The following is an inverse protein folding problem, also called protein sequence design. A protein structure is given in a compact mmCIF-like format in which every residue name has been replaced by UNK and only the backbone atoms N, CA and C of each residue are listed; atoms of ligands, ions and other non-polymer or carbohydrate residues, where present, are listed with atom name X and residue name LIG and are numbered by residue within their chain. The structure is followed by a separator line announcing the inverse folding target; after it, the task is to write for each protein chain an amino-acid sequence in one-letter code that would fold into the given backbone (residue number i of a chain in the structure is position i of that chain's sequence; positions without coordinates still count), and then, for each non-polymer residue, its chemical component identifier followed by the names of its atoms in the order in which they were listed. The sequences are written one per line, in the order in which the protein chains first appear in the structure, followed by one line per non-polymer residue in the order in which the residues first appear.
data_IF_415277257697
#
_entry.id   IF_415277257697
#
_cell.length_a   1.000
_cell.length_b   1.000
_cell.length_c   1.000
_cell.angle_alpha   90.00
_cell.angle_beta   90.00
_cell.angle_gamma   90.00
#
_symmetry.space_group_name_H-M   'P 1'
#
loop_
_entity.id
_entity.type
_entity.pdbx_description
1 polymer ?
#
# COMPACT_ATOMS: atom_id res chain seq x y z
N UNK A 1 -10.33 16.88 -49.74
CA UNK A 1 -9.81 17.91 -48.79
C UNK A 1 -10.73 18.85 -47.73
N UNK A 2 -10.74 17.70 -46.77
CA UNK A 2 -11.47 18.15 -45.91
C UNK A 2 -10.79 18.98 -44.63
N UNK A 3 -11.61 20.33 -44.49
CA UNK A 3 -10.87 21.35 -43.45
C UNK A 3 -11.20 20.64 -42.10
N UNK A 4 -9.82 20.90 -41.08
CA UNK A 4 -9.94 20.90 -39.38
C UNK A 4 -10.91 21.57 -39.17
N UNK A 5 -11.50 20.88 -38.27
CA UNK A 5 -12.58 21.24 -37.40
C UNK A 5 -12.01 22.24 -35.72
N UNK A 6 -11.74 23.64 -36.04
CA UNK A 6 -11.49 24.38 -35.01
C UNK A 6 -11.85 23.82 -33.53
N UNK A 7 -11.28 23.00 -32.70
CA UNK A 7 -11.92 22.76 -31.54
C UNK A 7 -11.79 24.17 -30.84
N UNK A 8 -12.98 24.73 -30.23
CA UNK A 8 -13.05 25.99 -29.48
C UNK A 8 -12.82 25.39 -28.05
N UNK A 9 -11.77 26.02 -27.75
CA UNK A 9 -11.23 26.15 -25.98
C UNK A 9 -12.21 26.56 -25.27
N UNK A 10 -12.88 25.73 -24.65
CA UNK A 10 -13.91 25.42 -23.57
C UNK A 10 -13.22 26.72 -22.53
N UNK A 11 -14.04 27.46 -22.37
CA UNK A 11 -13.44 28.32 -21.08
C UNK A 11 -13.50 27.75 -19.96
N UNK A 12 -12.64 27.71 -18.78
CA UNK A 12 -12.61 27.35 -17.83
C UNK A 12 -13.34 27.34 -16.82
N UNK A 13 -14.62 26.44 -16.58
CA UNK A 13 -15.33 26.49 -16.07
C UNK A 13 -14.95 26.77 -14.33
N UNK A 14 -15.00 28.00 -13.96
CA UNK A 14 -14.66 27.93 -12.61
C UNK A 14 -15.51 27.67 -11.73
N UNK A 15 -15.01 26.64 -10.53
CA UNK A 15 -15.53 26.20 -10.02
C UNK A 15 -16.55 26.96 -8.90
N UNK A 16 -17.67 25.96 -8.51
CA UNK A 16 -18.80 26.50 -7.10
C UNK A 16 -18.29 27.54 -6.44
N UNK A 17 -16.94 27.08 -5.79
CA UNK A 17 -16.43 27.53 -4.61
C UNK A 17 -15.83 28.75 -5.35
N UNK A 18 -15.65 29.25 -6.32
CA UNK A 18 -14.86 30.24 -6.53
C UNK A 18 -15.51 31.08 -7.17
N UNK A 19 -16.74 31.06 -7.63
CA UNK A 19 -17.85 31.38 -7.82
C UNK A 19 -18.33 32.63 -6.55
N UNK A 20 -18.83 31.88 -5.28
CA UNK A 20 -19.16 31.86 -4.51
C UNK A 20 -18.17 32.65 -3.22
N UNK A 21 -17.21 32.30 -3.22
CA UNK A 21 -16.14 33.31 -3.05
C UNK A 21 -15.84 34.96 -3.50
N UNK A 22 -15.88 34.79 -5.06
CA UNK A 22 -15.75 36.29 -5.17
C UNK A 22 -17.13 36.90 -5.17
N UNK A 23 -18.47 36.20 -5.30
CA UNK A 23 -19.37 37.49 -4.95
C UNK A 23 -19.64 37.91 -3.11
N UNK A 24 -19.09 37.01 -2.44
CA UNK A 24 -18.55 37.28 -0.83
C UNK A 24 -17.58 38.66 -1.05
N UNK A 25 -16.27 38.15 -2.07
CA UNK A 25 -16.03 39.81 -2.01
C UNK A 25 -15.80 40.75 -2.47
N UNK A 26 -16.71 40.63 -3.79
CA UNK A 26 -18.01 41.77 -4.72
C UNK A 26 -18.05 42.61 -3.15
N UNK A 27 -19.05 41.77 -2.61
CA UNK A 27 -20.15 41.81 -1.43
C UNK A 27 -19.08 42.71 -0.17
N UNK A 28 -18.64 42.34 0.24
CA UNK A 28 -17.29 42.77 1.22
C UNK A 28 -17.09 44.15 0.42
N UNK A 29 -16.37 44.20 -0.38
CA UNK A 29 -15.96 45.35 -1.20
C UNK A 29 -16.95 46.44 -0.99
N UNK A 30 -18.57 45.86 -1.63
CA UNK A 30 -19.23 47.01 -1.61
C UNK A 30 -19.77 47.55 -0.76
N UNK A 31 -19.67 46.96 0.96
CA UNK A 31 -20.15 47.17 1.73
C UNK A 31 -18.82 48.07 2.81
N UNK A 32 -17.64 47.47 2.28
CA UNK A 32 -16.72 48.68 2.74
C UNK A 32 -16.96 50.18 1.85
N UNK A 33 -16.98 50.27 0.93
CA UNK A 33 -17.27 51.20 0.03
C UNK A 33 -18.78 52.08 0.27
N UNK A 34 -19.42 51.47 0.54
CA UNK A 34 -20.61 51.98 1.44
C UNK A 34 -20.69 52.73 2.72
N UNK A 35 -19.44 52.34 3.57
CA UNK A 35 -18.96 52.20 4.78
C UNK A 35 -18.62 53.94 4.65
N UNK A 36 -17.40 53.64 3.91
CA UNK A 36 -16.40 54.90 3.45
C UNK A 36 -17.52 56.08 3.26
N UNK A 37 -18.07 56.25 1.85
CA UNK A 37 -18.53 56.91 1.32
C UNK A 37 -19.96 57.47 2.29
N UNK A 38 -20.54 56.30 3.12
CA UNK A 38 -21.62 56.97 3.98
C UNK A 38 -21.29 58.04 5.60
N UNK A 39 -20.04 57.45 5.21
CA UNK A 39 -19.34 58.31 6.47
C UNK A 39 -18.79 59.82 6.66
N UNK A 40 -17.94 59.72 5.26
CA UNK A 40 -17.32 60.57 4.61
C UNK A 40 -18.00 61.92 4.25
N UNK A 41 -18.76 62.16 3.89
CA UNK A 41 -19.83 63.38 3.68
C UNK A 41 -20.43 64.10 4.84
N UNK A 42 -20.08 63.17 5.98
CA UNK A 42 -20.54 63.85 7.55
C UNK A 42 -19.81 64.92 8.23
N UNK A 43 -20.23 65.75 8.26
CA UNK A 43 -19.44 66.68 9.17
C UNK A 43 -18.18 66.84 10.29
N UNK A 44 -18.67 65.80 10.58
CA UNK A 44 -17.76 65.14 11.76
C UNK A 44 -17.63 63.79 11.35
N UNK A 45 -18.12 62.91 10.49
CA UNK A 45 -17.90 61.51 10.51
C UNK A 45 -15.89 60.82 10.20
N UNK A 46 -15.62 59.82 11.47
CA UNK A 46 -15.05 59.16 11.32
C UNK A 46 -14.77 58.16 10.10
N UNK A 47 -14.92 57.89 8.94
CA UNK A 47 -14.92 57.21 8.20
C UNK A 47 -14.07 55.70 8.65
N UNK A 48 -12.62 55.88 9.31
CA UNK A 48 -11.84 54.93 9.24
C UNK A 48 -11.95 53.94 10.83
N UNK A 49 -12.73 54.88 11.50
CA UNK A 49 -13.24 54.25 12.88
C UNK A 49 -14.88 53.21 12.54
N UNK A 50 -15.52 53.84 11.63
CA UNK A 50 -16.58 52.80 10.85
C UNK A 50 -16.29 51.55 10.17
N UNK A 51 -15.07 51.91 9.49
CA UNK A 51 -14.40 50.54 8.70
C UNK A 51 -13.77 49.24 9.88
N UNK A 52 -13.21 50.33 10.92
CA UNK A 52 -12.48 49.19 11.76
C UNK A 52 -13.49 48.42 12.77
N UNK A 53 -14.87 49.01 12.23
CA UNK A 53 -15.91 48.49 13.24
C UNK A 53 -16.92 47.26 12.16
N UNK A 54 -16.70 47.56 10.88
CA UNK A 54 -17.12 46.93 10.30
C UNK A 54 -15.97 45.91 10.19
N UNK A 55 -14.63 45.73 10.10
CA UNK A 55 -13.82 44.41 9.80
C UNK A 55 -14.24 43.89 11.55
N UNK A 56 -13.95 44.71 12.74
CA UNK A 56 -14.49 43.74 13.59
C UNK A 56 -15.72 42.87 13.69
N UNK A 57 -16.77 43.41 13.55
CA UNK A 57 -18.67 42.54 13.22
C UNK A 57 -17.97 41.83 12.55
N UNK A 58 -17.86 42.04 11.20
CA UNK A 58 -17.41 40.50 9.89
C UNK A 58 -16.33 39.49 10.60
N UNK A 59 -15.19 39.61 10.74
CA UNK A 59 -14.34 39.05 12.02
C UNK A 59 -14.94 37.97 12.96
N UNK A 60 -15.80 38.67 13.86
CA UNK A 60 -17.02 38.29 14.85
C UNK A 60 -17.95 37.49 14.14
N UNK A 61 -18.54 38.00 13.16
CA UNK A 61 -19.28 36.94 12.37
C UNK A 61 -18.87 35.72 11.56
N UNK A 62 -17.77 35.75 11.27
CA UNK A 62 -17.00 35.06 10.68
C UNK A 62 -16.46 33.74 11.45
N UNK A 63 -15.65 33.74 12.91
CA UNK A 63 -15.63 32.98 14.09
C UNK A 63 -16.60 32.45 14.54
N UNK A 64 -17.98 32.85 14.26
CA UNK A 64 -19.59 32.08 14.28
C UNK A 64 -19.59 31.21 12.98
N UNK A 65 -19.60 31.63 11.87
CA UNK A 65 -19.85 31.28 11.18
C UNK A 65 -19.05 29.47 10.38
N UNK A 66 -17.57 29.50 11.02
CA UNK A 66 -16.55 29.26 11.04
C UNK A 66 -16.84 28.19 11.89
N UNK A 67 -17.01 28.47 12.99
CA UNK A 67 -17.67 26.96 13.96
C UNK A 67 -18.99 26.28 13.81
N UNK A 68 -19.65 27.27 13.25
CA UNK A 68 -21.04 26.51 12.66
C UNK A 68 -20.62 25.62 11.01
N UNK A 69 -19.71 26.20 10.23
CA UNK A 69 -19.17 25.31 9.03
C UNK A 69 -18.11 24.55 9.50
N UNK A 70 -17.85 23.60 10.16
CA UNK A 70 -16.90 22.49 10.91
C UNK A 70 -18.04 21.67 10.37
N UNK A 71 -17.83 20.61 9.82
CA UNK A 71 -18.52 19.53 9.37
C UNK A 71 -18.33 18.27 10.54
N UNK A 72 -19.71 17.75 10.80
CA UNK A 72 -19.46 16.89 11.44
C UNK A 72 -19.82 15.49 11.23
N UNK A 73 -18.81 14.67 11.72
CA UNK A 73 -19.40 12.88 11.03
C UNK A 73 -20.19 12.71 11.84
N UNK A 74 -21.30 11.74 11.52
CA UNK A 74 -22.36 11.22 11.99
C UNK A 74 -21.81 9.98 12.38
N UNK A 75 -20.68 9.90 13.71
CA UNK A 75 -20.38 8.46 14.08
C UNK A 75 -21.85 7.41 13.95
N UNK A 76 -21.43 6.57 12.77
CA UNK A 76 -22.78 5.50 12.82
C UNK A 76 -22.43 5.06 13.93
N UNK A 77 -23.08 4.66 15.21
CA UNK A 77 -23.22 3.65 16.24
C UNK A 77 -23.83 2.57 15.33
N UNK A 78 -22.84 1.62 15.40
CA UNK A 78 -23.18 0.16 14.98
C UNK A 78 -24.55 -0.24 15.32
N UNK A 79 -25.15 -0.52 14.98
CA UNK A 79 -26.16 -1.29 15.44
C UNK A 79 -26.45 -2.47 16.27
N UNK A 80 -27.01 -1.90 17.47
CA UNK A 80 -27.05 -3.34 18.70
C UNK A 80 -26.83 -4.55 18.05
N UNK A 81 -26.18 -5.25 18.60
CA UNK A 81 -26.31 -6.72 17.96
C UNK A 81 -27.85 -7.09 18.45
N UNK A 82 -28.20 -7.61 17.35
CA UNK A 82 -29.57 -8.23 17.70
C UNK A 82 -29.79 -9.20 19.16
N UNK A 83 -31.11 -9.23 19.59
CA UNK A 83 -30.92 -9.64 20.85
C UNK A 83 -31.09 -10.97 20.50
N UNK A 84 -30.18 -11.74 21.65
CA UNK A 84 -30.51 -13.34 21.42
C UNK A 84 -31.85 -13.94 21.26
N UNK A 85 -31.94 -14.28 19.80
CA UNK A 85 -32.90 -15.08 19.94
C UNK A 85 -33.04 -16.46 20.66
N UNK A 86 -34.27 -16.45 21.39
CA UNK A 86 -34.40 -17.23 22.13
C UNK A 86 -35.25 -18.06 21.88
N UNK A 87 -35.11 -19.27 21.01
CA UNK A 87 -35.47 -20.35 20.14
C UNK A 87 -35.27 -21.46 21.25
N UNK A 88 -36.87 -22.17 21.55
CA UNK A 88 -36.66 -23.49 22.07
C UNK A 88 -36.29 -24.72 20.96
N UNK A 89 -35.51 -25.61 21.62
CA UNK A 89 -35.57 -26.64 20.76
C UNK A 89 -35.95 -27.18 19.36
N UNK A 90 -35.57 -27.29 18.32
CA UNK A 90 -36.36 -28.47 17.60
C UNK A 90 -35.78 -28.94 16.53
N UNK A 91 -35.61 -30.12 16.25
CA UNK A 91 -34.86 -31.34 16.18
C UNK A 91 -34.10 -31.52 14.67
N UNK A 92 -32.61 -31.54 13.95
CA UNK A 92 -32.25 -31.76 13.41
C UNK A 92 -32.80 -32.62 12.12
N UNK A 93 -33.05 -31.88 11.21
CA UNK A 93 -33.04 -32.70 9.61
C UNK A 93 -32.59 -31.83 8.52
N UNK A 94 -32.13 -31.13 7.99
CA UNK A 94 -32.03 -30.52 6.67
C UNK A 94 -30.63 -30.03 6.34
N UNK A 95 -30.17 -30.68 5.31
CA UNK A 95 -28.53 -29.55 4.84
C UNK A 95 -29.09 -27.60 4.79
N UNK A 96 -28.38 -26.87 4.74
CA UNK A 96 -28.64 -25.91 4.29
C UNK A 96 -28.07 -25.38 2.84
N UNK A 97 -28.64 -24.25 1.66
CA UNK A 97 -28.10 -24.30 0.37
C UNK A 97 -27.05 -23.01 0.93
N UNK A 98 -26.32 -23.33 -0.01
CA UNK A 98 -24.83 -22.77 -0.42
C UNK A 98 -25.12 -20.71 -0.13
N UNK A 99 -24.21 -20.94 0.38
CA UNK A 99 -23.82 -19.03 0.30
C UNK A 99 -24.29 -18.58 -1.18
N UNK A 100 -24.66 -17.49 -1.19
CA UNK A 100 -24.75 -16.38 -1.97
C UNK A 100 -23.41 -15.42 -2.07
N UNK A 101 -22.88 -14.93 -3.32
CA UNK A 101 -21.87 -14.39 -3.41
C UNK A 101 -22.18 -12.61 -2.52
N UNK A 102 -21.11 -12.74 -1.71
CA UNK A 102 -21.08 -10.60 -1.40
C UNK A 102 -21.48 -10.17 -2.20
N UNK A 103 -22.45 -9.26 -2.51
CA UNK A 103 -22.83 -8.08 -3.22
C UNK A 103 -21.70 -6.91 -2.84
N UNK A 104 -20.40 -6.35 -3.73
CA UNK A 104 -19.86 -5.79 -3.62
C UNK A 104 -20.06 -4.44 -3.61
N UNK A 105 -21.54 -3.81 -2.82
CA UNK A 105 -21.60 -2.55 -2.98
C UNK A 105 -22.14 -1.78 -1.53
N UNK A 106 -21.29 -2.26 -0.55
CA UNK A 106 -21.06 -1.50 0.72
C UNK A 106 -21.13 0.13 0.42
N UNK A 107 -21.32 1.25 -0.16
CA UNK A 107 -21.30 2.44 -0.39
C UNK A 107 -20.19 2.79 1.04
N UNK A 108 -19.07 3.15 0.78
CA UNK A 108 -18.26 3.58 1.53
C UNK A 108 -18.65 4.71 2.57
N UNK A 109 -18.76 4.54 3.64
CA UNK A 109 -19.10 5.31 4.73
C UNK A 109 -17.85 6.09 4.68
N UNK A 110 -18.29 7.29 4.38
CA UNK A 110 -17.23 8.33 4.77
C UNK A 110 -16.45 8.53 5.94
N UNK A 111 -15.78 7.62 6.49
CA UNK A 111 -15.12 7.58 7.65
C UNK A 111 -14.13 8.66 7.53
N UNK A 112 -14.03 9.81 7.79
CA UNK A 112 -13.52 10.79 7.98
C UNK A 112 -12.55 10.61 9.50
N UNK A 113 -11.42 9.72 9.68
CA UNK A 113 -10.37 10.03 10.53
C UNK A 113 -9.97 11.24 10.89
N UNK A 114 -10.46 12.53 11.30
CA UNK A 114 -9.96 13.34 11.28
C UNK A 114 -9.96 13.85 12.96
N UNK A 115 -8.52 14.07 13.61
CA UNK A 115 -8.84 14.34 14.91
C UNK A 115 -10.21 15.19 15.24
N UNK A 116 -11.22 14.35 16.01
CA UNK A 116 -12.32 15.00 16.29
C UNK A 116 -12.76 16.12 17.74
N UNK A 117 -11.42 16.02 18.32
CA UNK A 117 -11.85 17.05 19.26
C UNK A 117 -12.30 18.80 18.75
N UNK A 118 -11.96 19.25 17.67
CA UNK A 118 -12.00 20.28 17.39
C UNK A 118 -13.72 20.14 16.93
N UNK A 119 -14.03 19.24 16.33
CA UNK A 119 -15.52 19.13 15.92
C UNK A 119 -16.31 18.87 17.17
N UNK A 120 -15.90 18.06 18.57
CA UNK A 120 -16.82 17.43 19.33
C UNK A 120 -16.73 19.16 19.82
N UNK A 121 -15.68 19.70 20.07
CA UNK A 121 -15.39 20.56 20.89
C UNK A 121 -16.93 22.44 20.17
N UNK A 122 -16.68 22.44 18.63
CA UNK A 122 -17.43 22.92 18.14
C UNK A 122 -19.02 22.44 18.22
N UNK A 123 -19.20 21.12 18.37
CA UNK A 123 -21.32 20.84 18.63
C UNK A 123 -21.47 21.21 20.05
N UNK A 124 -20.50 20.80 21.43
CA UNK A 124 -20.96 21.47 22.57
C UNK A 124 -21.41 23.15 22.45
N UNK A 125 -20.31 23.60 22.09
CA UNK A 125 -20.24 25.04 21.79
C UNK A 125 -21.55 25.63 21.14
N UNK A 126 -21.51 24.95 19.87
CA UNK A 126 -22.59 25.20 18.81
C UNK A 126 -24.26 25.34 19.72
N UNK A 127 -24.35 24.29 20.17
CA UNK A 127 -25.48 23.90 21.24
C UNK A 127 -25.80 24.68 22.22
N UNK A 128 -24.77 25.15 23.07
CA UNK A 128 -24.97 26.50 23.61
C UNK A 128 -24.87 27.61 23.26
N UNK A 129 -24.47 27.98 22.60
CA UNK A 129 -24.51 29.19 21.22
C UNK A 129 -25.77 29.62 20.97
N UNK A 130 -26.90 28.40 20.21
CA UNK A 130 -28.13 28.46 19.65
C UNK A 130 -28.95 28.50 20.96
N UNK A 131 -28.58 27.80 22.25
CA UNK A 131 -29.30 27.44 23.25
C UNK A 131 -29.31 28.32 24.31
N UNK A 132 -28.48 29.54 24.09
CA UNK A 132 -28.20 30.96 25.02
C UNK A 132 -28.87 32.13 24.28
N UNK A 133 -28.74 32.11 22.53
CA UNK A 133 -29.37 32.75 21.90
C UNK A 133 -30.68 32.68 21.95
N UNK A 134 -31.32 31.09 21.94
CA UNK A 134 -32.81 31.58 22.14
C UNK A 134 -33.87 32.15 23.16
N UNK A 135 -33.35 31.54 24.04
CA UNK A 135 -33.19 32.45 25.53
C UNK A 135 -33.59 33.58 25.15
N UNK A 136 -32.14 34.34 25.24
CA UNK A 136 -32.10 35.86 24.95
C UNK A 136 -32.52 36.61 23.85
N UNK A 137 -33.25 35.87 22.88
CA UNK A 137 -33.77 36.40 22.00
C UNK A 137 -34.56 37.94 21.45
N UNK A 138 -35.48 37.69 22.78
CA UNK A 138 -35.98 39.06 23.11
C UNK A 138 -35.16 39.99 23.54
N UNK A 139 -33.91 40.23 24.06
CA UNK A 139 -33.21 41.22 24.48
C UNK A 139 -32.56 41.95 23.14
N UNK A 140 -32.48 41.21 21.99
CA UNK A 140 -31.45 41.35 20.80
C UNK A 140 -31.65 42.53 20.52
N UNK A 141 -32.84 43.51 20.34
CA UNK A 141 -33.13 44.23 19.48
C UNK A 141 -32.66 45.63 20.43
N UNK A 142 -32.75 45.65 21.96
CA UNK A 142 -32.39 46.75 22.82
C UNK A 142 -30.90 46.63 23.16
N UNK A 143 -30.25 45.22 23.02
CA UNK A 143 -29.05 45.36 22.89
C UNK A 143 -28.01 46.01 21.58
N UNK A 144 -28.30 45.28 20.54
CA UNK A 144 -27.87 46.23 19.15
C UNK A 144 -28.49 47.56 19.34
N UNK A 145 -29.37 48.50 19.60
CA UNK A 145 -29.52 49.09 19.49
C UNK A 145 -28.53 50.16 20.43
N UNK A 146 -28.10 49.40 21.69
CA UNK A 146 -27.35 50.04 22.69
C UNK A 146 -25.68 49.45 22.12
N UNK A 147 -25.31 48.64 21.24
CA UNK A 147 -24.25 48.65 20.66
C UNK A 147 -23.97 49.58 19.84
N UNK A 148 -24.75 49.65 18.58
CA UNK A 148 -24.80 50.79 17.61
C UNK A 148 -24.79 52.26 18.24
N UNK A 149 -25.58 52.41 19.16
CA UNK A 149 -25.34 53.68 19.56
C UNK A 149 -23.93 54.28 20.49
N UNK A 150 -23.70 53.27 21.16
CA UNK A 150 -21.46 53.16 21.54
C UNK A 150 -21.26 53.32 20.24
N UNK A 151 -21.13 52.22 18.96
CA UNK A 151 -20.32 52.59 17.60
C UNK A 151 -20.76 53.97 17.58
N UNK A 152 -21.63 54.22 17.34
CA UNK A 152 -22.28 56.04 16.41
C UNK A 152 -21.42 57.15 17.30
N UNK A 153 -21.30 56.78 18.32
CA UNK A 153 -20.43 57.75 19.03
C UNK A 153 -18.75 57.79 18.98
N UNK A 154 -18.39 56.80 18.30
CA UNK A 154 -16.82 56.61 17.67
C UNK A 154 -17.03 57.20 16.08
N UNK A 155 -18.19 57.02 15.59
CA UNK A 155 -17.99 57.21 13.96
C UNK A 155 -19.06 58.83 13.82
N UNK A 156 -19.69 59.20 14.36
CA UNK A 156 -20.30 60.59 14.27
C UNK A 156 -21.40 61.23 15.03
N UNK A 157 -21.73 62.18 15.08
CA UNK A 157 -23.13 62.36 15.40
C UNK A 157 -24.57 61.84 14.57
N UNK A 158 -25.55 61.55 15.00
CA UNK A 158 -26.63 60.96 14.09
C UNK A 158 -26.65 59.82 13.10
N UNK A 159 -25.49 58.88 13.61
CA UNK A 159 -25.11 57.74 12.77
C UNK A 159 -25.58 56.60 13.38
N UNK A 160 -26.71 56.87 14.41
CA UNK A 160 -26.89 55.96 15.09
C UNK A 160 -27.76 54.69 14.03
N UNK A 161 -28.45 54.96 13.18
CA UNK A 161 -28.93 53.79 12.21
C UNK A 161 -27.97 53.02 11.14
N UNK A 162 -27.00 53.84 10.62
CA UNK A 162 -26.18 53.00 10.12
C UNK A 162 -25.20 52.28 10.75
N UNK A 163 -24.46 52.84 11.51
CA UNK A 163 -24.10 52.05 12.92
C UNK A 163 -24.70 50.27 13.24
N UNK A 164 -26.18 50.20 13.12
CA UNK A 164 -26.94 49.48 13.55
C UNK A 164 -27.15 48.64 12.31
N UNK A 165 -27.35 49.06 11.05
CA UNK A 165 -26.96 48.48 9.79
C UNK A 165 -25.69 47.85 9.63
N UNK A 166 -24.97 48.52 9.51
CA UNK A 166 -23.51 48.08 9.71
C UNK A 166 -23.30 47.04 10.71
N UNK A 167 -23.55 46.96 11.59
CA UNK A 167 -23.26 45.79 12.97
C UNK A 167 -23.93 44.48 12.38
N UNK A 168 -25.59 44.66 11.64
CA UNK A 168 -26.25 43.52 11.09
C UNK A 168 -24.91 43.02 9.66
N UNK A 169 -25.34 43.97 8.98
CA UNK A 169 -24.42 43.44 7.62
C UNK A 169 -23.21 42.97 7.63
N UNK A 170 -22.24 43.36 8.68
CA UNK A 170 -20.81 43.06 8.19
C UNK A 170 -20.73 41.56 9.19
N UNK A 171 -21.65 41.47 10.02
CA UNK A 171 -22.04 40.34 11.18
C UNK A 171 -22.86 39.11 9.99
N UNK A 172 -23.43 39.45 9.56
CA UNK A 172 -24.00 38.28 8.64
C UNK A 172 -23.29 37.66 6.87
N UNK A 173 -22.59 38.95 6.88
CA UNK A 173 -21.19 38.58 5.45
C UNK A 173 -20.54 37.78 6.05
N UNK A 174 -19.71 37.82 7.22
CA UNK A 174 -18.38 37.04 8.28
C UNK A 174 -19.19 35.80 8.09
N UNK A 175 -20.56 36.03 9.09
CA UNK A 175 -21.26 34.46 9.29
C UNK A 175 -21.38 33.71 7.94
N UNK A 176 -21.94 34.27 6.96
CA UNK A 176 -22.62 33.33 5.69
C UNK A 176 -20.91 32.93 4.61
N UNK A 177 -19.87 34.01 5.14
CA UNK A 177 -18.89 33.56 4.35
C UNK A 177 -17.79 32.83 5.20
N UNK A 178 -17.68 32.74 6.10
CA UNK A 178 -16.88 31.52 6.81
C UNK A 178 -17.59 30.54 6.67
N UNK A 179 -18.70 30.47 7.05
CA UNK A 179 -19.97 29.19 7.07
C UNK A 179 -20.04 28.55 5.64
N UNK A 180 -19.86 28.82 4.41
CA UNK A 180 -19.67 28.62 3.37
C UNK A 180 -18.57 28.08 3.02
N UNK A 181 -17.54 28.89 2.86
CA UNK A 181 -16.30 28.63 2.59
C UNK A 181 -15.68 27.01 3.27
N UNK A 182 -15.74 27.36 4.62
CA UNK A 182 -15.89 26.03 5.81
C UNK A 182 -16.53 25.16 5.04
N UNK A 183 -17.72 24.70 4.94
CA UNK A 183 -18.43 23.73 4.34
C UNK A 183 -18.30 23.49 2.72
N UNK A 184 -17.99 24.05 1.68
CA UNK A 184 -17.62 24.13 0.36
C UNK A 184 -16.18 23.94 0.22
N UNK A 185 -14.72 24.41 0.61
CA UNK A 185 -14.14 24.23 0.39
C UNK A 185 -13.18 23.57 1.50
N UNK A 186 -13.13 23.15 3.17
CA UNK A 186 -12.52 22.95 3.58
C UNK A 186 -13.08 21.08 4.15
N UNK A 187 -14.11 20.90 3.69
CA UNK A 187 -14.93 19.61 3.90
C UNK A 187 -14.05 18.93 2.91
N UNK A 188 -14.28 19.59 1.30
CA UNK A 188 -14.39 18.27 0.01
C UNK A 188 -12.40 18.73 0.00
N UNK A 189 -12.15 19.43 0.87
CA UNK A 189 -10.61 19.28 0.28
C UNK A 189 -10.10 17.79 1.71
N UNK A 190 -10.48 17.64 2.83
CA UNK A 190 -10.13 16.96 3.66
C UNK A 190 -10.19 15.43 2.66
N UNK A 191 -11.81 15.52 2.54
CA UNK A 191 -12.53 14.04 1.88
C UNK A 191 -11.37 13.48 0.42
N UNK A 192 -11.27 14.84 -0.34
CA UNK A 192 -10.12 14.78 -2.01
C UNK A 192 -9.17 13.71 -0.86
N UNK A 193 -8.37 14.89 -0.02
CA UNK A 193 -6.68 14.40 0.59
C UNK A 193 -6.54 12.94 1.05
N UNK A 194 -7.91 12.54 2.25
CA UNK A 194 -7.86 11.41 2.31
C UNK A 194 -7.97 9.94 1.40
N UNK A 195 -9.28 10.19 0.15
CA UNK A 195 -9.45 9.28 -0.58
C UNK A 195 -8.07 9.58 -1.88
N UNK A 196 -7.05 10.69 -1.47
CA UNK A 196 -5.79 9.96 -2.36
C UNK A 196 -4.89 9.45 -1.56
N UNK A 197 -4.63 9.51 -0.22
CA UNK A 197 -3.62 9.56 0.41
C UNK A 197 -4.26 7.28 0.33
N UNK A 198 -5.45 7.15 1.07
CA UNK A 198 -6.01 5.41 0.83
C UNK A 198 -6.12 4.96 -0.84
N UNK A 199 -5.94 5.72 -1.56
CA UNK A 199 -5.80 5.44 -3.01
C UNK A 199 -4.63 4.98 -3.20
N UNK A 200 -3.41 6.18 -2.46
CA UNK A 200 -2.31 5.57 -2.90
C UNK A 200 -1.31 4.42 -1.82
N UNK A 201 -1.89 4.20 -0.42
CA UNK A 201 -1.82 3.36 0.18
C UNK A 201 -2.13 1.99 -0.24
N UNK A 202 -3.94 1.57 -0.81
CA UNK A 202 -3.80 0.15 -2.00
C UNK A 202 -2.52 0.60 -2.78
N UNK A 203 -2.22 1.24 -3.87
CA UNK A 203 -1.36 1.10 -4.73
C UNK A 203 -0.20 0.29 -4.34
N UNK A 204 0.41 0.92 -3.35
CA UNK A 204 1.49 0.68 -2.58
C UNK A 204 1.46 -0.58 -1.98
N UNK A 205 0.27 -1.18 -1.79
CA UNK A 205 0.43 -2.41 -1.25
C UNK A 205 0.06 -3.24 -2.36
N UNK A 206 -0.61 -2.99 -3.34
CA UNK A 206 -1.07 -3.68 -4.63
C UNK A 206 0.66 -3.98 -5.48
N UNK A 207 1.26 -2.69 -5.18
CA UNK A 207 2.50 -2.85 -5.78
C UNK A 207 3.53 -3.40 -5.01
N UNK A 208 3.49 -3.77 -3.75
CA UNK A 208 4.32 -4.50 -3.08
C UNK A 208 4.60 -5.99 -3.59
N UNK A 209 3.01 -6.45 -3.14
CA UNK A 209 2.19 -7.77 -3.78
C UNK A 209 3.18 -8.00 -4.65
N UNK A 210 3.18 -7.44 -5.80
CA UNK A 210 3.44 -7.78 -7.27
C UNK A 210 5.20 -7.78 -7.56
N UNK A 211 5.99 -7.15 -6.22
CA UNK A 211 7.36 -7.54 -6.17
C UNK A 211 7.55 -8.56 -6.50
N UNK A 212 8.43 -9.21 -7.76
CA UNK A 212 9.25 -10.37 -7.62
C UNK A 212 10.00 -10.34 -6.49
N UNK A 213 10.45 -11.79 -6.07
CA UNK A 213 11.02 -11.86 -4.99
C UNK A 213 12.68 -12.36 -5.51
N UNK A 214 13.57 -11.96 -4.82
CA UNK A 214 14.57 -12.48 -5.66
C UNK A 214 15.29 -13.65 -5.36
N UNK A 215 15.79 -14.01 -7.04
CA UNK A 215 15.87 -15.50 -6.89
C UNK A 215 17.09 -15.80 -5.88
N UNK A 216 17.07 -16.86 -5.15
CA UNK A 216 18.13 -17.18 -4.61
C UNK A 216 19.39 -17.38 -5.32
N UNK A 217 20.28 -16.82 -4.78
CA UNK A 217 21.94 -16.23 -5.78
C UNK A 217 21.45 -15.59 -6.79
N UNK A 218 20.50 -14.42 -6.99
CA UNK A 218 20.92 -13.54 -7.77
C UNK A 218 20.25 -11.95 -6.68
N UNK A 219 21.44 -10.91 -7.50
CA UNK A 219 21.26 -9.25 -6.74
C UNK A 219 20.21 -9.17 -7.87
N UNK A 220 19.07 -9.24 -7.65
CA UNK A 220 17.75 -8.21 -8.14
C UNK A 220 17.42 -6.89 -7.65
N UNK A 221 18.05 -5.84 -8.22
CA UNK A 221 17.75 -4.21 -7.75
C UNK A 221 16.25 -3.94 -7.60
N UNK A 222 15.82 -3.67 -6.76
CA UNK A 222 14.58 -3.14 -6.77
C UNK A 222 14.23 -1.61 -7.49
N UNK A 223 13.77 -1.59 -8.35
CA UNK A 223 13.44 -0.21 -8.52
C UNK A 223 13.02 1.00 -7.54
N UNK A 224 13.13 1.97 -7.81
CA UNK A 224 13.13 3.59 -6.99
C UNK A 224 11.38 3.28 -6.34
N UNK A 225 10.71 3.03 -7.29
CA UNK A 225 9.31 3.10 -7.08
C UNK A 225 8.67 1.58 -6.33
N UNK A 226 9.66 0.85 -6.64
CA UNK A 226 8.81 -0.51 -5.92
C UNK A 226 9.50 -0.02 -4.41
N UNK A 227 10.94 0.40 -3.80
CA UNK A 227 11.56 0.81 -2.73
C UNK A 227 11.07 1.46 -1.87
N UNK A 228 10.17 2.91 -2.61
CA UNK A 228 9.25 4.09 -2.30
C UNK A 228 8.01 2.73 -1.46
N UNK A 229 7.24 2.32 -2.08
CA UNK A 229 5.66 1.40 -1.67
C UNK A 229 6.52 0.48 -1.10
N UNK A 230 7.36 -0.28 -0.42
CA UNK A 230 7.97 -1.28 0.36
C UNK A 230 7.73 -0.08 1.42
N UNK A 231 9.03 1.17 1.30
CA UNK A 231 9.39 1.35 2.53
C UNK A 231 8.15 2.21 3.17
N UNK A 232 6.62 2.64 2.34
CA UNK A 232 5.44 3.11 3.07
C UNK A 232 4.95 2.31 3.79
N UNK A 233 4.54 0.92 3.03
CA UNK A 233 3.89 -0.62 3.81
C UNK A 233 4.80 -0.94 4.91
N UNK A 234 6.39 -1.04 4.97
CA UNK A 234 7.19 -1.62 5.50
C UNK A 234 7.00 -0.29 7.21
N UNK A 235 6.24 1.00 6.95
CA UNK A 235 6.61 1.59 7.77
C UNK A 235 5.40 1.62 9.11
N UNK A 236 4.51 0.51 8.87
CA UNK A 236 3.37 0.69 9.24
C UNK A 236 3.38 -0.39 10.61
N UNK A 237 3.34 -0.43 11.86
CA UNK A 237 3.82 -1.01 12.81
C UNK A 237 2.78 -2.00 12.60
N UNK A 238 3.41 -3.66 12.37
CA UNK A 238 3.27 -5.06 12.32
C UNK A 238 1.83 -5.00 13.39
N UNK A 239 2.01 -4.38 14.91
CA UNK A 239 0.54 -4.74 15.74
C UNK A 239 -0.73 -4.03 14.97
N UNK A 240 -0.57 -3.17 14.55
CA UNK A 240 -1.62 -2.63 13.71
C UNK A 240 -2.59 -3.10 12.43
N UNK A 241 -1.87 -4.44 12.26
CA UNK A 241 -2.10 -5.21 10.72
C UNK A 241 -2.89 -6.22 11.27
N UNK A 242 -3.81 -6.75 11.32
CA UNK A 242 -5.08 -7.61 11.74
C UNK A 242 -5.39 -8.40 10.56
N UNK A 243 -5.07 -7.91 9.23
CA UNK A 243 -5.45 -8.99 7.95
C UNK A 243 -4.27 -9.80 7.37
N UNK A 244 -4.80 -11.43 7.91
CA UNK A 244 -3.49 -11.70 7.05
C UNK A 244 -2.61 -11.47 5.79
N UNK A 245 -3.27 -11.64 4.84
CA UNK A 245 -3.18 -10.90 3.59
C UNK A 245 -2.37 -9.36 3.60
N UNK A 246 -2.60 -8.47 4.46
CA UNK A 246 -1.54 -7.14 4.89
C UNK A 246 -0.81 -7.39 5.29
N UNK A 247 -0.34 -8.72 6.39
CA UNK A 247 0.50 -8.66 7.31
C UNK A 247 1.72 -9.64 6.48
N UNK A 248 1.05 -10.11 5.27
CA UNK A 248 2.03 -10.78 4.06
C UNK A 248 2.75 -10.11 3.01
N UNK A 249 1.49 -9.12 2.96
CA UNK A 249 2.37 -8.02 2.18
C UNK A 249 3.67 -7.03 2.38
N UNK A 250 2.84 -6.86 4.17
CA UNK A 250 3.68 -6.14 4.43
C UNK A 250 5.28 -6.92 4.85
N UNK A 251 5.03 -8.49 5.29
CA UNK A 251 6.55 -9.30 5.35
C UNK A 251 7.52 -9.22 3.91
N UNK A 252 6.36 -8.93 2.96
CA UNK A 252 7.24 -9.00 1.42
C UNK A 252 7.94 -7.22 1.58
N UNK A 253 7.05 -6.58 1.69
CA UNK A 253 8.33 -5.21 1.98
C UNK A 253 9.47 -5.32 2.49
N UNK A 254 9.26 -5.86 3.89
CA UNK A 254 10.66 -6.08 4.86
C UNK A 254 11.59 -7.02 4.32
N UNK A 255 11.23 -7.85 3.22
CA UNK A 255 11.80 -9.09 2.69
C UNK A 255 12.50 -8.12 1.66
N UNK A 256 11.90 -7.35 1.01
CA UNK A 256 12.47 -6.27 -0.38
C UNK A 256 13.48 -5.54 -0.08
N UNK A 257 13.35 -5.35 1.29
CA UNK A 257 14.36 -3.79 2.01
C UNK A 257 15.29 -4.72 2.50
N UNK A 258 15.39 -5.80 2.48
CA UNK A 258 16.53 -6.51 3.28
C UNK A 258 16.40 -6.76 4.53
N UNK A 259 15.30 -6.58 5.37
CA UNK A 259 14.96 -6.45 7.17
C UNK A 259 14.12 -8.34 6.98
N UNK A 260 15.05 -8.71 7.00
CA UNK A 260 14.72 -10.68 7.06
C UNK A 260 14.08 -11.12 8.13
N UNK A 261 14.69 -10.40 9.52
CA UNK A 261 13.90 -10.93 10.64
C UNK A 261 12.47 -10.37 11.05
N UNK A 262 12.20 -9.13 10.43
CA UNK A 262 10.69 -8.39 10.91
C UNK A 262 10.21 -9.36 9.43
N UNK A 263 10.45 -10.10 8.11
CA UNK A 263 10.24 -10.26 7.37
C UNK A 263 9.40 -11.88 7.74
N UNK A 264 10.37 -12.44 8.51
CA UNK A 264 10.10 -13.36 9.25
C UNK A 264 8.91 -13.67 10.19
N UNK A 265 8.76 -12.48 10.96
CA UNK A 265 7.87 -12.26 12.00
C UNK A 265 6.47 -11.99 11.65
N UNK A 266 6.76 -11.09 10.30
CA UNK A 266 5.10 -10.89 9.81
C UNK A 266 4.69 -12.29 8.83
N UNK A 267 5.90 -12.95 8.27
CA UNK A 267 4.97 -14.15 7.41
C UNK A 267 4.55 -15.43 8.50
N UNK A 268 5.63 -15.25 9.87
CA UNK A 268 4.94 -16.40 10.76
C UNK A 268 3.82 -16.31 11.52
N UNK A 269 3.35 -14.68 11.23
CA UNK A 269 2.26 -14.39 11.79
C UNK A 269 0.86 -14.76 10.63
N UNK A 270 1.24 -14.55 9.62
CA UNK A 270 0.19 -14.53 8.58
C UNK A 270 0.08 -16.25 8.36
N UNK A 271 0.74 -16.84 8.23
CA UNK A 271 0.88 -18.23 7.37
C UNK A 271 0.09 -19.37 8.10
N UNK A 272 -0.17 -18.63 9.21
CA UNK A 272 -1.62 -19.68 9.93
C UNK A 272 -2.33 -19.89 9.17
N UNK A 273 -3.14 -19.07 8.61
CA UNK A 273 -4.08 -18.29 8.06
C UNK A 273 -4.37 -18.80 6.45
N UNK A 274 -2.83 -18.20 5.60
CA UNK A 274 -2.82 -18.31 4.34
C UNK A 274 -1.53 -19.74 3.85
N UNK A 275 -1.49 -20.89 4.55
CA UNK A 275 -0.79 -22.23 4.61
C UNK A 275 -1.15 -22.72 3.43
N UNK A 276 -1.72 -22.19 2.93
CA UNK A 276 -2.80 -23.01 1.64
C UNK A 276 -2.08 -22.35 0.01
N UNK A 277 -1.51 -21.15 0.24
CA UNK A 277 -0.84 -20.55 -0.83
C UNK A 277 0.53 -20.49 -1.08
N UNK A 278 0.78 -21.30 -2.12
CA UNK A 278 1.69 -21.26 -2.47
C UNK A 278 3.05 -20.71 -2.61
N UNK A 279 2.12 -19.23 -3.11
CA UNK A 279 3.26 -17.93 -3.21
C UNK A 279 3.62 -17.55 -1.29
N UNK A 280 3.09 -17.60 -0.82
CA UNK A 280 3.01 -17.11 0.52
C UNK A 280 4.02 -17.77 1.45
N UNK A 281 4.05 -19.43 1.00
CA UNK A 281 4.81 -20.10 1.29
C UNK A 281 6.34 -19.92 0.87
N UNK A 282 6.66 -19.90 -0.49
CA UNK A 282 7.76 -19.42 -1.00
C UNK A 282 8.55 -18.37 -0.55
N UNK A 283 7.80 -17.19 -0.74
CA UNK A 283 8.09 -15.91 0.22
C UNK A 283 8.50 -16.07 1.64
N UNK A 284 7.70 -16.47 2.56
CA UNK A 284 8.45 -17.01 3.89
C UNK A 284 9.73 -17.86 3.75
N UNK A 285 10.17 -18.90 2.87
CA UNK A 285 11.00 -19.77 2.93
C UNK A 285 12.58 -18.62 2.48
N UNK A 286 12.00 -17.65 1.55
CA UNK A 286 13.20 -16.93 1.32
C UNK A 286 13.40 -15.65 2.65
N UNK A 287 12.41 -15.72 2.71
CA UNK A 287 12.66 -14.96 3.94
C UNK A 287 13.50 -15.42 5.26
N UNK A 288 13.55 -16.88 5.42
CA UNK A 288 13.78 -17.89 6.69
C UNK A 288 15.09 -17.90 6.07
N UNK A 289 15.49 -17.66 4.19
CA UNK A 289 17.07 -18.17 3.98
C UNK A 289 18.07 -17.38 4.20
N UNK A 290 17.26 -16.31 3.83
CA UNK A 290 18.41 -14.68 4.16
C UNK A 290 18.42 -14.33 5.58
N UNK A 291 17.24 -14.81 6.54
CA UNK A 291 17.45 -14.23 7.59
C UNK A 291 18.24 -15.28 8.42
N UNK A 292 19.07 -16.75 7.91
CA UNK A 292 19.91 -17.53 8.12
C UNK A 292 19.48 -19.01 8.62
N UNK A 293 18.15 -18.92 9.21
CA UNK A 293 16.91 -20.42 9.15
C UNK A 293 17.15 -21.10 8.26
N UNK A 294 18.25 -21.68 7.32
CA UNK A 294 17.79 -22.84 6.19
C UNK A 294 17.71 -23.54 6.47
N UNK A 295 17.10 -24.50 7.82
CA UNK A 295 16.51 -25.24 7.80
C UNK A 295 15.17 -25.52 7.59
N UNK A 296 14.97 -24.44 8.19
CA UNK A 296 13.35 -24.07 8.66
C UNK A 296 12.86 -23.39 6.71
N UNK A 297 14.18 -22.68 6.00
CA UNK A 297 13.35 -22.50 5.08
C UNK A 297 13.17 -23.20 3.90
N UNK A 298 14.11 -24.62 3.86
CA UNK A 298 14.00 -25.78 3.36
C UNK A 298 12.13 -26.56 3.44
N UNK A 299 11.94 -26.31 4.84
CA UNK A 299 11.08 -27.33 5.31
C UNK A 299 9.50 -26.37 4.75
N UNK A 300 9.87 -24.96 4.46
CA UNK A 300 8.36 -24.02 4.24
C UNK A 300 8.71 -23.89 2.39
N UNK A 301 9.85 -24.48 1.48
CA UNK A 301 9.89 -24.40 0.29
C UNK A 301 9.30 -25.85 -0.19
N UNK A 302 9.78 -26.78 0.49
CA UNK A 302 8.76 -27.85 0.34
C UNK A 302 7.18 -27.78 0.38
N UNK A 303 6.67 -27.32 1.46
CA UNK A 303 5.34 -26.92 1.78
C UNK A 303 4.42 -25.93 0.53
N UNK A 304 5.61 -25.42 0.10
CA UNK A 304 5.29 -24.50 -1.51
C UNK A 304 5.24 -25.44 -2.60
N UNK A 305 6.51 -26.46 -2.65
CA UNK A 305 6.01 -27.37 -4.01
C UNK A 305 4.80 -28.72 -3.60
N UNK A 306 4.40 -28.78 -2.11
CA UNK A 306 3.44 -29.96 -2.15
C UNK A 306 1.85 -29.36 -2.75
N UNK A 307 1.83 -27.81 -2.77
CA UNK A 307 0.81 -26.82 -3.19
C UNK A 307 0.87 -26.58 -4.71
N UNK A 308 1.54 -26.38 -4.93
CA UNK A 308 1.49 -26.42 -6.94
C UNK A 308 0.40 -27.33 -7.58
N UNK A 309 0.02 -26.84 -8.07
CA UNK A 309 -1.13 -27.43 -8.71
C UNK A 309 -0.34 -26.94 -10.00
N UNK A 310 -1.38 -27.79 -11.59
CA UNK A 310 -1.08 -27.36 -13.15
C UNK A 310 -1.27 -25.73 -13.24
N UNK A 311 -2.31 -25.13 -12.31
CA UNK A 311 -2.54 -23.84 -12.67
C UNK A 311 -2.36 -23.05 -11.77
N UNK A 312 -1.07 -23.26 -11.18
CA UNK A 312 -0.34 -22.37 -10.62
C UNK A 312 0.93 -22.21 -11.31
N UNK A 313 0.76 -20.41 -10.90
CA UNK A 313 1.82 -19.44 -11.75
C UNK A 313 3.43 -19.90 -12.52
N UNK A 314 3.61 -20.12 -13.47
CA UNK A 314 4.75 -20.79 -13.98
C UNK A 314 5.99 -19.96 -13.48
N UNK A 315 6.47 -18.77 -13.41
CA UNK A 315 7.43 -18.24 -12.81
C UNK A 315 7.98 -18.47 -10.74
N UNK A 316 6.75 -18.61 -10.42
CA UNK A 316 6.42 -19.35 -9.01
C UNK A 316 6.84 -20.86 -9.15
N UNK A 317 6.34 -21.20 -9.75
CA UNK A 317 6.62 -23.01 -10.17
C UNK A 317 7.79 -23.13 -10.56
N UNK A 318 8.74 -22.11 -11.27
CA UNK A 318 10.36 -21.97 -11.63
C UNK A 318 11.15 -21.80 -10.55
N UNK A 319 10.72 -20.67 -9.60
CA UNK A 319 11.52 -20.33 -8.30
C UNK A 319 11.12 -21.48 -7.29
N UNK A 320 10.12 -22.01 -7.39
CA UNK A 320 10.29 -22.91 -5.75
C UNK A 320 10.94 -24.01 -6.42
N UNK A 321 10.83 -24.91 -7.32
CA UNK A 321 11.84 -26.05 -8.08
C UNK A 321 13.44 -25.16 -8.31
N UNK A 322 13.73 -24.30 -8.84
CA UNK A 322 15.05 -24.36 -8.36
C UNK A 322 15.50 -23.73 -7.11
N UNK A 323 14.96 -23.25 -6.33
CA UNK A 323 15.17 -23.05 -4.46
C UNK A 323 15.72 -24.70 -4.06
N UNK A 324 15.11 -25.40 -4.55
CA UNK A 324 14.60 -26.16 -3.68
C UNK A 324 15.96 -27.32 -4.50
N UNK A 325 16.17 -27.26 -6.12
CA UNK A 325 17.56 -27.99 -6.10
C UNK A 325 18.62 -27.27 -5.55
N UNK A 326 18.49 -25.91 -5.74
CA UNK A 326 19.57 -25.52 -4.90
C UNK A 326 19.73 -25.59 -3.32
N UNK A 327 18.95 -25.50 -2.42
CA UNK A 327 18.99 -25.35 -1.15
C UNK A 327 19.50 -27.04 -0.85
N UNK A 328 19.40 -28.68 -1.77
CA UNK A 328 18.97 -29.78 -1.55
C UNK A 328 20.52 -30.10 -2.22
N UNK A 329 21.39 -29.26 -2.47
CA UNK A 329 22.34 -29.49 -2.90
C UNK A 329 23.81 -29.40 -1.82
N UNK A 330 23.30 -28.18 -0.65
CA UNK A 330 23.49 -28.50 0.53
C UNK A 330 23.12 -28.90 2.10
N UNK A 331 22.65 -30.21 1.83
CA UNK A 331 22.51 -31.07 2.54
C UNK A 331 22.71 -32.37 2.27
N UNK A 332 22.73 -33.32 3.62
CA UNK A 332 23.94 -34.83 3.41
C UNK A 332 24.08 -35.49 2.17
N UNK A 333 24.66 -35.58 1.81
CA UNK A 333 25.02 -36.80 0.72
C UNK A 333 24.53 -38.48 1.53
N UNK A 334 23.60 -39.29 0.97
CA UNK A 334 23.07 -39.07 -0.43
C UNK A 334 22.16 -38.54 -0.82
N UNK A 335 21.14 -38.06 0.75
CA UNK A 335 20.09 -37.33 0.76
C UNK A 335 19.99 -36.54 -0.47
N UNK A 336 20.73 -35.43 -0.25
CA UNK A 336 20.82 -33.89 -0.75
C UNK A 336 21.15 -34.01 -2.51
N UNK A 337 21.78 -34.66 -3.06
CA UNK A 337 21.96 -35.14 -4.46
C UNK A 337 20.62 -36.11 -4.71
N UNK A 338 20.35 -36.95 -3.96
CA UNK A 338 19.32 -37.54 -4.64
C UNK A 338 17.73 -36.72 -4.83
N UNK A 339 17.74 -36.06 -3.88
CA UNK A 339 16.40 -35.16 -3.74
C UNK A 339 16.92 -33.84 -4.64
N UNK A 340 17.67 -33.03 -5.21
CA UNK A 340 17.83 -32.37 -6.17
C UNK A 340 17.86 -33.00 -7.24
N UNK A 341 18.39 -34.00 -7.86
CA UNK A 341 18.24 -34.94 -8.73
C UNK A 341 16.67 -35.40 -9.05
N UNK A 342 16.16 -36.02 -8.20
CA UNK A 342 14.68 -35.89 -8.11
C UNK A 342 14.06 -34.64 -8.51
N UNK A 343 14.01 -33.67 -7.86
CA UNK A 343 13.20 -32.26 -7.93
C UNK A 343 13.40 -31.73 -9.39
N UNK A 344 14.88 -31.69 -9.84
CA UNK A 344 15.62 -31.34 -11.25
C UNK A 344 14.61 -31.92 -12.07
N UNK A 345 15.25 -33.46 -12.25
CA UNK A 345 14.19 -34.29 -13.40
C UNK A 345 12.70 -33.91 -13.21
N UNK A 346 12.21 -34.23 -12.59
CA UNK A 346 10.73 -33.68 -12.36
C UNK A 346 10.06 -32.29 -13.15
N UNK A 347 11.10 -31.42 -13.11
CA UNK A 347 11.19 -29.91 -13.45
C UNK A 347 11.19 -30.13 -15.18
N UNK A 348 12.47 -30.68 -15.29
CA UNK A 348 12.93 -30.12 -16.70
C UNK A 348 11.98 -31.16 -17.83
N UNK A 349 11.49 -32.52 -17.21
CA UNK A 349 10.50 -33.67 -18.18
C UNK A 349 9.96 -33.32 -18.89
N UNK A 350 9.00 -32.19 -17.83
CA UNK A 350 7.67 -31.23 -18.14
C UNK A 350 7.87 -30.18 -18.97
N UNK A 351 7.75 -30.39 -20.33
CA UNK A 351 7.58 -28.93 -21.20
C UNK A 351 7.14 -27.72 -21.22
N UNK A 352 5.72 -27.79 -20.30
CA UNK A 352 5.09 -26.91 -20.31
C UNK A 352 5.86 -25.93 -18.93
N UNK A 353 6.70 -26.16 -18.47
CA UNK A 353 7.47 -25.79 -17.55
C UNK A 353 8.57 -24.41 -18.34
N UNK A 354 8.56 -23.46 -17.52
CA UNK A 354 9.21 -22.66 -18.48
C UNK A 354 10.87 -22.66 -18.25
N UNK A 355 11.70 -22.15 -19.73
CA UNK A 355 13.21 -22.86 -19.05
C UNK A 355 13.69 -22.08 -18.52
N UNK A 356 14.46 -23.58 -17.38
CA UNK A 356 15.39 -22.83 -16.02
C UNK A 356 16.84 -23.09 -16.15
N UNK A 357 18.04 -22.19 -16.67
CA UNK A 357 18.96 -22.58 -16.55
C UNK A 357 19.92 -22.84 -15.49
N UNK A 358 18.83 -21.91 -13.97
CA UNK A 358 19.46 -22.42 -12.74
C UNK A 358 19.16 -24.08 -12.19
N UNK A 359 17.81 -24.28 -13.00
CA UNK A 359 17.74 -25.81 -12.30
C UNK A 359 18.50 -26.92 -13.90
N UNK A 360 18.97 -26.69 -14.45
CA UNK A 360 19.96 -27.63 -15.67
C UNK A 360 21.30 -27.27 -14.57
N UNK A 361 21.74 -26.05 -14.20
CA UNK A 361 23.10 -25.93 -13.25
C UNK A 361 22.83 -26.70 -12.12
N UNK A 362 21.98 -26.50 -11.21
CA UNK A 362 21.55 -27.20 -10.05
C UNK A 362 21.68 -28.80 -10.16
N UNK A 363 20.88 -29.55 -11.77
CA UNK A 363 20.85 -30.71 -11.47
C UNK A 363 22.56 -31.39 -12.05
N UNK A 364 23.02 -30.87 -12.88
CA UNK A 364 24.28 -31.19 -13.36
C UNK A 364 25.40 -31.35 -12.39
N UNK A 365 25.31 -30.15 -10.59
CA UNK A 365 25.91 -30.14 -9.78
C UNK A 365 25.61 -31.27 -8.86
N UNK A 366 24.11 -31.48 -8.91
CA UNK A 366 23.86 -32.69 -7.97
C UNK A 366 24.22 -34.47 -8.58
N UNK A 367 24.11 -34.34 -10.08
CA UNK A 367 25.08 -35.56 -10.65
C UNK A 367 26.50 -35.45 -10.54
N UNK A 368 27.21 -34.30 -10.13
CA UNK A 368 28.51 -34.32 -9.88
C UNK A 368 28.99 -35.12 -8.57
N UNK A 369 28.16 -34.11 -7.80
CA UNK A 369 28.14 -35.11 -6.36
C UNK A 369 27.91 -36.19 -6.19
N UNK A 370 26.86 -36.89 -6.72
CA UNK A 370 26.42 -38.42 -7.21
C UNK A 370 27.69 -39.19 -7.25
N UNK A 371 28.40 -38.46 -8.71
CA UNK A 371 29.98 -39.23 -9.17
C UNK A 371 30.69 -39.75 -8.26
N UNK A 372 31.16 -38.44 -7.75
CA UNK A 372 32.34 -38.16 -6.39
C UNK A 372 31.83 -39.10 -5.25
N UNK A 373 30.71 -39.29 -4.82
CA UNK A 373 29.45 -39.55 -4.24
C UNK A 373 30.32 -41.26 -3.99
N UNK A 374 29.95 -41.86 -5.59
CA UNK A 374 29.84 -43.20 -5.98
C UNK A 374 31.49 -44.42 -5.82
N UNK A 375 32.22 -42.84 -6.50
CA UNK A 375 33.37 -43.41 -6.26
C UNK A 375 34.02 -43.51 -5.17
N UNK A 376 33.18 -42.84 -4.47
CA UNK A 376 33.92 -42.82 -2.59
C UNK A 376 33.60 -44.17 -2.16
N UNK A 377 32.63 -44.28 -1.95
CA UNK A 377 31.51 -45.50 -1.38
C UNK A 377 31.26 -47.01 -1.95
N UNK A 378 31.22 -46.76 -3.76
CA UNK A 378 30.65 -47.94 -4.40
C UNK A 378 31.44 -47.67 -5.35
N UNK A 379 32.81 -47.83 -5.82
CA UNK A 379 33.36 -47.88 -7.26
C UNK A 379 33.65 -49.16 -8.06
N UNK A 380 32.91 -50.03 -6.84
CA UNK A 380 32.75 -51.41 -8.29
C UNK A 380 31.19 -51.36 -8.86
N UNK A 381 30.58 -50.59 -8.76
CA UNK A 381 29.22 -50.79 -9.50
C UNK A 381 28.93 -50.15 -10.66
N UNK A 382 29.35 -50.40 -11.60
CA UNK A 382 29.95 -50.35 -12.85
C UNK A 382 28.91 -49.49 -13.60
N UNK A 383 27.98 -50.03 -13.48
CA UNK A 383 26.50 -49.87 -13.85
C UNK A 383 26.27 -48.24 -13.52
N UNK A 384 26.10 -48.40 -11.88
CA UNK A 384 25.61 -47.11 -11.43
C UNK A 384 26.44 -45.75 -12.01
N UNK A 385 27.73 -46.05 -11.92
CA UNK A 385 28.94 -45.21 -12.46
C UNK A 385 28.96 -44.97 -13.68
N UNK A 386 28.28 -45.54 -14.77
CA UNK A 386 27.82 -45.75 -16.25
C UNK A 386 26.73 -44.85 -16.24
N UNK A 387 25.92 -44.85 -15.60
CA UNK A 387 24.82 -44.44 -15.58
C UNK A 387 24.20 -42.97 -15.24
N UNK A 388 24.82 -42.83 -13.93
CA UNK A 388 25.67 -41.79 -13.75
C UNK A 388 26.06 -40.39 -14.67
N UNK A 389 27.54 -40.98 -14.94
CA UNK A 389 28.15 -40.06 -15.95
C UNK A 389 26.94 -39.93 -17.36
N UNK A 390 26.33 -40.66 -18.07
CA UNK A 390 25.54 -40.78 -19.05
C UNK A 390 24.15 -39.71 -18.88
N UNK A 391 24.25 -39.48 -17.65
CA UNK A 391 23.21 -38.84 -17.18
C UNK A 391 23.83 -37.34 -16.84
N UNK A 392 24.57 -37.13 -16.27
CA UNK A 392 25.71 -35.98 -15.86
C UNK A 392 26.00 -35.12 -17.38
N UNK A 393 26.93 -36.10 -17.99
CA UNK A 393 26.86 -35.58 -19.69
C UNK A 393 25.91 -34.93 -20.12
N UNK A 394 24.71 -35.86 -20.52
CA UNK A 394 23.14 -35.04 -21.08
C UNK A 394 22.55 -33.65 -20.77
N UNK A 395 22.87 -33.76 -19.05
CA UNK A 395 22.57 -32.21 -18.23
C UNK A 395 23.50 -31.18 -18.29
N UNK A 396 24.66 -31.50 -18.16
CA UNK A 396 25.77 -30.56 -18.72
C UNK A 396 25.95 -30.15 -19.71
N UNK A 397 25.70 -31.25 -20.91
CA UNK A 397 25.04 -30.13 -22.65
C UNK A 397 24.19 -29.61 -22.24
N UNK A 398 23.06 -29.96 -21.95
CA UNK A 398 21.69 -28.78 -21.58
C UNK A 398 21.81 -27.67 -21.46
N UNK A 399 22.82 -27.73 -20.31
CA UNK A 399 22.81 -26.81 -19.02
C UNK A 399 23.79 -25.34 -19.80
N UNK A 400 24.72 -25.92 -20.38
CA UNK A 400 25.74 -25.30 -21.41
C UNK A 400 25.83 -24.56 -22.42
N UNK A 401 24.32 -25.22 -23.53
CA UNK A 401 23.47 -24.97 -24.05
C UNK A 401 22.84 -23.98 -24.23
N UNK A 402 22.51 -23.30 -23.03
CA UNK A 402 21.65 -22.36 -22.51
C UNK A 402 22.15 -20.47 -22.63
N UNK A 403 23.45 -20.66 -23.40
CA UNK A 403 24.01 -19.51 -24.04
C UNK A 403 25.53 -19.37 -23.06
N UNK A 404 26.35 -18.43 -23.24
CA UNK A 404 28.05 -18.23 -23.03
C UNK A 404 27.63 -17.70 -21.59
N UNK A 405 26.76 -17.05 -20.82
CA UNK A 405 26.97 -17.35 -19.50
C UNK A 405 26.94 -18.44 -18.72
N UNK A 406 26.04 -19.16 -19.07
CA UNK A 406 25.89 -20.56 -18.22
C UNK A 406 27.10 -21.87 -18.62
N UNK A 407 27.18 -21.62 -20.08
CA UNK A 407 28.46 -22.39 -20.26
C UNK A 407 29.79 -22.01 -19.76
N UNK A 408 30.34 -20.74 -19.45
CA UNK A 408 31.23 -20.17 -18.63
C UNK A 408 30.69 -20.78 -17.00
N UNK A 409 29.53 -20.52 -16.59
CA UNK A 409 29.51 -21.06 -15.38
C UNK A 409 29.12 -22.71 -14.68
N UNK A 410 29.15 -23.08 -15.91
CA UNK A 410 29.30 -24.93 -15.85
C UNK A 410 30.98 -24.69 -16.09
N UNK A 411 31.76 -24.67 -16.72
CA UNK A 411 33.37 -24.44 -16.56
C UNK A 411 33.66 -23.77 -15.18
N UNK A 412 33.24 -23.02 -14.76
CA UNK A 412 33.77 -22.81 -13.57
C UNK A 412 33.38 -23.87 -12.33
N UNK A 413 32.41 -24.50 -12.55
CA UNK A 413 32.36 -25.38 -11.75
C UNK A 413 33.23 -26.61 -12.03
N UNK A 414 33.41 -26.92 -13.09
CA UNK A 414 34.59 -28.31 -13.45
C UNK A 414 36.20 -28.13 -13.70
N UNK A 415 36.03 -26.69 -13.82
CA UNK A 415 38.13 -26.51 -13.76
C UNK A 415 38.20 -25.73 -12.31
N UNK A 416 39.15 -26.82 -11.80
CA UNK A 416 39.58 -26.50 -10.80
C UNK A 416 40.66 -24.88 -10.58
N UNK A 417 40.97 -24.58 -11.77
CA UNK A 417 42.41 -23.48 -12.08
C UNK A 417 41.18 -22.39 -12.50
N UNK A 418 40.14 -22.33 -12.52
CA UNK A 418 39.06 -21.35 -13.07
C UNK A 418 39.06 -19.50 -11.75
N UNK A 419 39.52 -18.79 -12.86
CA UNK A 419 39.89 -17.57 -12.33
C UNK A 419 38.76 -16.68 -11.24
N UNK A 420 39.28 -16.83 -9.92
CA UNK A 420 38.24 -16.44 -8.87
C UNK A 420 36.93 -17.35 -8.27
N UNK A 421 37.38 -18.78 -8.80
CA UNK A 421 36.39 -19.79 -8.30
C UNK A 421 36.51 -19.95 -6.65
N UNK A 422 35.20 -19.90 -6.12
CA UNK A 422 34.57 -19.98 -4.83
C UNK A 422 35.41 -21.50 -4.16
N UNK A 423 36.16 -22.02 -2.99
CA UNK A 423 37.23 -22.70 -3.07
C UNK A 423 36.11 -24.02 -2.97
N UNK A 424 34.71 -23.62 -2.18
CA UNK A 424 33.33 -24.47 -2.33
C UNK A 424 32.51 -25.09 -3.65
N UNK A 425 32.94 -24.29 -4.73
CA UNK A 425 32.43 -24.58 -6.14
C UNK A 425 33.29 -26.06 -6.41
N UNK A 426 32.75 -27.08 -6.28
CA UNK A 426 33.56 -28.42 -6.69
C UNK A 426 33.04 -29.56 -7.15
N UNK A 427 31.77 -29.46 -7.89
CA UNK A 427 30.47 -30.27 -7.62
C UNK A 427 30.56 -30.75 -9.33
N UNK A 428 31.56 -30.71 -10.21
CA UNK A 428 31.68 -30.99 -11.34
C UNK A 428 33.34 -31.45 -11.59
N UNK A 429 34.24 -31.12 -10.62
CA UNK A 429 35.39 -31.27 -10.75
C UNK A 429 35.72 -33.04 -11.05
N UNK A 430 34.67 -33.95 -10.74
CA UNK A 430 35.24 -35.17 -11.05
C UNK A 430 34.94 -35.66 -12.69
N UNK A 431 34.53 -35.08 -12.99
CA UNK A 431 34.41 -34.94 -14.77
C UNK A 431 35.84 -33.56 -15.12
N UNK A 432 36.48 -33.11 -14.26
CA UNK A 432 37.46 -32.35 -15.27
C UNK A 432 38.44 -32.88 -16.46
N UNK A 433 38.83 -34.00 -16.17
CA UNK A 433 39.82 -34.79 -16.92
C UNK A 433 38.66 -35.47 -18.04
N UNK A 434 37.63 -35.46 -18.14
CA UNK A 434 36.84 -36.44 -19.00
C UNK A 434 36.26 -35.68 -20.34
N UNK A 435 37.02 -36.10 -21.67
CA UNK A 435 37.06 -35.74 -22.81
C UNK A 435 35.68 -35.09 -23.47
N UNK A 436 34.60 -36.07 -22.93
CA UNK A 436 33.72 -35.40 -23.65
C UNK A 436 33.07 -34.51 -22.50
N UNK A 437 33.12 -34.05 -21.51
CA UNK A 437 32.83 -32.74 -20.59
C UNK A 437 33.58 -31.72 -20.79
N UNK A 438 35.40 -31.59 -21.23
CA UNK A 438 35.91 -30.80 -21.86
C UNK A 438 35.12 -29.81 -23.43
N UNK A 439 34.79 -31.01 -24.14
CA UNK A 439 34.53 -30.64 -25.62
C UNK A 439 32.78 -29.76 -24.96
N UNK A 440 32.29 -29.98 -24.16
CA UNK A 440 30.79 -28.83 -23.93
C UNK A 440 31.17 -27.77 -23.46
N UNK A 441 32.32 -27.35 -22.54
CA UNK A 441 32.99 -26.15 -21.98
C UNK A 441 33.72 -25.61 -22.93
N UNK A 442 34.66 -26.05 -23.46
CA UNK A 442 35.65 -25.60 -24.31
C UNK A 442 37.13 -25.53 -23.75
N UNK A 443 37.53 -26.27 -23.09
CA UNK A 443 38.37 -26.94 -22.27
C UNK A 443 39.18 -27.96 -23.23
#
# INVERSE_FOLDING_TARGET
MEAPEKKKKKLPVLSDTVIVSLFLLITFCTGIVFVWVGVYDTKDGKPLTAVLWSLACFVLGALIGFLFGIPRVLQGNPPPPPPPSGSPAAPLTAPPPPPSPPTLLQTAGYDLRVNTNLEQISDWLTKIIVGLGLVELRTVPARLKSAAGYIARGIGPGTDYFAAGLVVYFTILGFMGAYLITRLYIAGAFGRADRAASKQEEQDLQRVENIQLPALGRDEVLSDDDKKAAKNVASKPLAELESPNEISVWAKAQLSLGNYVDAVKGYGKAIGQLGEDPEKRYAYATALYYSGAKDLAFVQLLEAYKRLTAASDKTLRRNVYRSLTYQALFQDPPKGFDDAIRFGEEYVRDHQNLVSPGVWANLAAAYGQKMKWLLANNPADQTALDTTRSRALAVVQQAAGMGERWKKKIREMMDKNFPNKDPNESDLEVFAEDEDFRKLVGL
#
